data_IF_183876594390
#
_entry.id   IF_183876594390
#
_cell.length_a   1.000
_cell.length_b   1.000
_cell.length_c   1.000
_cell.angle_alpha   90.00
_cell.angle_beta   90.00
_cell.angle_gamma   90.00
#
_symmetry.space_group_name_H-M   'P 1'
#
loop_
_entity.id
_entity.type
_entity.pdbx_description
1 polymer ?
#
# COMPACT_ATOMS: atom_id res chain seq x y z
N UNK A 1 -1.00 16.71 5.65
CA UNK A 1 -0.44 15.74 6.32
C UNK A 1 0.56 15.10 6.53
N UNK A 2 0.90 14.67 7.81
CA UNK A 2 2.35 13.89 7.83
C UNK A 2 2.16 12.36 7.49
N UNK A 3 3.58 12.07 7.62
CA UNK A 3 3.63 10.33 6.67
C UNK A 3 2.74 9.52 7.97
N UNK A 4 3.00 9.90 9.53
CA UNK A 4 2.33 9.08 10.26
C UNK A 4 1.00 9.03 10.59
N UNK A 5 0.23 10.68 10.79
CA UNK A 5 -1.01 10.55 9.97
C UNK A 5 -1.66 9.66 8.95
N UNK A 6 -1.19 9.52 8.06
CA UNK A 6 -1.64 8.62 6.94
C UNK A 6 -1.34 7.40 7.39
N UNK A 7 -0.29 6.70 7.95
CA UNK A 7 0.12 5.28 8.53
C UNK A 7 -1.18 4.99 9.61
N UNK A 8 -1.80 5.78 10.51
CA UNK A 8 -2.62 6.26 11.34
C UNK A 8 -3.79 5.73 10.70
N UNK A 9 -3.65 5.98 9.48
CA UNK A 9 -5.80 6.43 8.85
C UNK A 9 -5.68 5.08 8.45
N UNK A 10 -4.60 4.28 7.57
CA UNK A 10 -4.25 3.30 7.10
C UNK A 10 -4.71 2.16 7.65
N UNK A 11 -3.81 2.01 9.35
CA UNK A 11 -4.32 1.49 10.14
C UNK A 11 -5.98 1.07 10.87
N UNK A 12 -6.24 2.60 11.18
CA UNK A 12 -7.83 2.62 11.58
C UNK A 12 -8.33 1.84 10.39
N UNK A 13 -8.38 1.60 8.93
CA UNK A 13 -9.47 1.72 7.91
C UNK A 13 -9.47 -0.25 7.46
N UNK A 14 -8.06 -0.01 7.62
CA UNK A 14 -7.65 -1.53 6.77
C UNK A 14 -7.37 -2.52 7.99
N UNK A 15 -6.35 -2.42 9.00
CA UNK A 15 -5.42 -3.29 9.66
C UNK A 15 -6.18 -4.37 9.74
N UNK A 16 -7.71 -4.51 10.21
CA UNK A 16 -8.56 -5.67 10.82
C UNK A 16 -8.48 -6.43 9.73
N UNK A 17 -8.47 -6.53 8.33
CA UNK A 17 -8.55 -6.99 7.12
C UNK A 17 -6.98 -7.34 7.19
N UNK A 18 -6.06 -6.81 7.36
CA UNK A 18 -4.56 -7.05 6.80
C UNK A 18 -4.28 -8.22 7.57
N UNK A 19 -4.33 -7.90 8.79
CA UNK A 19 -4.34 -8.73 9.99
C UNK A 19 -5.07 -10.32 9.64
N UNK A 20 -6.32 -10.36 9.54
CA UNK A 20 -6.94 -11.74 9.20
C UNK A 20 -6.34 -12.07 8.10
N UNK A 21 -5.96 -11.07 6.99
CA UNK A 21 -4.87 -12.16 5.65
C UNK A 21 -3.28 -12.30 5.81
N UNK A 22 -3.03 -11.54 6.96
CA UNK A 22 -1.48 -12.22 7.31
C UNK A 22 -0.32 -11.66 6.32
N UNK A 23 0.74 -11.01 6.96
CA UNK A 23 2.07 -10.25 6.43
C UNK A 23 2.33 -11.05 5.15
N UNK A 24 2.71 -12.22 4.95
CA UNK A 24 3.23 -12.01 3.25
C UNK A 24 2.18 -12.72 2.52
N UNK A 25 0.66 -12.13 2.83
CA UNK A 25 0.02 -12.12 1.59
C UNK A 25 -0.14 -10.99 1.56
N UNK A 26 -0.43 -10.01 2.45
CA UNK A 26 -0.57 -8.53 2.63
C UNK A 26 0.95 -8.12 1.78
N UNK A 27 2.17 -7.80 2.17
CA UNK A 27 3.28 -8.34 1.45
C UNK A 27 3.29 -8.54 -0.24
N UNK A 28 2.34 -10.00 -0.46
CA UNK A 28 2.05 -10.01 -1.68
C UNK A 28 1.02 -8.99 -2.89
N UNK A 29 0.17 -8.30 -1.79
CA UNK A 29 -0.66 -7.35 -2.71
C UNK A 29 0.57 -6.61 -2.89
N UNK A 30 1.54 -5.79 -1.96
CA UNK A 30 2.15 -4.73 -2.15
C UNK A 30 3.27 -4.77 -3.69
N UNK A 31 3.35 -6.03 -3.42
CA UNK A 31 4.83 -6.84 -4.98
C UNK A 31 3.39 -6.33 -6.32
N UNK A 32 2.17 -6.85 -6.35
CA UNK A 32 1.31 -6.66 -7.14
C UNK A 32 0.94 -5.20 -7.95
N UNK A 33 0.74 -4.27 -6.28
CA UNK A 33 0.65 -2.84 -7.07
C UNK A 33 2.11 -2.57 -7.48
N UNK A 34 3.13 -2.73 -7.44
CA UNK A 34 4.15 -2.11 -7.74
C UNK A 34 4.06 -3.06 -9.43
N UNK A 35 3.87 -3.89 -10.09
CA UNK A 35 4.16 -4.91 -10.98
C UNK A 35 3.18 -3.79 -11.60
N UNK A 36 1.46 -3.23 -11.85
CA UNK A 36 0.97 -2.31 -11.67
C UNK A 36 1.57 -0.94 -12.05
N UNK A 37 1.60 -0.43 -11.35
CA UNK A 37 2.40 0.86 -11.39
C UNK A 37 3.61 0.82 -12.55
N UNK A 38 4.46 -0.33 -12.71
CA UNK A 38 5.28 -0.66 -13.96
C UNK A 38 4.50 -0.64 -14.81
N UNK A 39 3.59 -1.55 -15.19
CA UNK A 39 2.65 -1.25 -16.10
C UNK A 39 1.96 -0.11 -16.52
N UNK A 40 1.71 0.74 -15.83
CA UNK A 40 0.91 1.94 -16.19
C UNK A 40 2.32 2.64 -16.67
N UNK A 41 3.05 2.59 -16.07
CA UNK A 41 4.36 3.39 -16.44
C UNK A 41 4.69 3.03 -18.27
N UNK A 42 4.99 2.08 -18.30
CA UNK A 42 5.35 1.46 -19.39
C UNK A 42 4.37 1.92 -20.86
N UNK A 43 3.51 1.62 -20.59
CA UNK A 43 1.95 2.44 -21.27
C UNK A 43 1.67 3.75 -21.44
N UNK A 44 2.32 4.60 -20.57
CA UNK A 44 2.05 6.01 -20.18
C UNK A 44 0.98 6.63 -19.79
N UNK A 45 0.18 5.68 -18.84
CA UNK A 45 -1.52 5.55 -18.95
C UNK A 45 -1.58 7.02 -17.36
N UNK A 46 -0.98 7.78 -17.53
CA UNK A 46 -1.61 8.97 -16.56
C UNK A 46 -2.31 8.60 -15.63
N UNK A 47 -3.34 8.60 -15.72
CA UNK A 47 -4.72 8.44 -14.70
C UNK A 47 -4.08 7.07 -13.85
N UNK A 48 -3.87 5.78 -14.45
CA UNK A 48 -3.41 4.65 -13.39
C UNK A 48 -1.79 5.43 -12.61
N UNK A 49 -1.13 5.84 -13.65
CA UNK A 49 -0.20 5.75 -12.46
C UNK A 49 -0.18 6.81 -11.36
N UNK A 50 -1.33 7.33 -11.45
CA UNK A 50 -1.47 8.41 -9.89
C UNK A 50 -2.59 7.51 -9.06
N UNK A 51 -3.39 6.41 -10.06
CA UNK A 51 -3.94 5.59 -8.41
C UNK A 51 -3.02 4.11 -8.06
N UNK A 52 -1.96 3.84 -8.97
CA UNK A 52 -0.93 2.80 -8.44
C UNK A 52 0.03 3.48 -7.61
N UNK A 53 0.43 4.54 -7.88
CA UNK A 53 1.19 5.27 -7.07
C UNK A 53 0.15 5.29 -5.39
N UNK A 54 -0.90 5.93 -5.49
CA UNK A 54 -1.36 5.70 -4.57
C UNK A 54 -1.56 4.31 -3.50
N UNK A 55 -2.03 3.41 -4.14
CA UNK A 55 -1.87 2.15 -3.98
C UNK A 55 -0.53 1.71 -2.86
N UNK A 56 0.55 1.81 -4.06
CA UNK A 56 1.87 1.53 -3.70
C UNK A 56 1.83 2.11 -2.16
N UNK A 57 1.65 3.42 -2.01
CA UNK A 57 1.91 4.03 -0.59
C UNK A 57 1.29 3.45 0.36
N UNK A 58 -0.36 3.19 0.10
CA UNK A 58 -1.50 2.70 1.34
C UNK A 58 -1.07 0.94 0.97
N UNK A 59 -0.01 0.19 0.60
CA UNK A 59 0.36 -0.79 0.94
C UNK A 59 1.32 -0.95 1.78
N UNK A 60 2.21 -0.31 1.42
CA UNK A 60 3.55 -0.35 2.13
C UNK A 60 3.31 0.34 3.37
N UNK A 61 2.24 1.18 4.28
CA UNK A 61 1.44 1.33 5.31
C UNK A 61 0.99 0.60 6.03
N UNK A 62 0.09 -0.30 5.12
CA UNK A 62 -0.10 -2.07 5.96
C UNK A 62 0.67 -2.20 6.37
N UNK A 63 1.54 -3.11 5.49
CA UNK A 63 2.88 -3.62 5.72
C UNK A 63 3.98 -3.10 6.78
N UNK A 64 3.95 -1.99 7.15
CA UNK A 64 4.68 -1.44 8.56
C UNK A 64 3.71 -1.56 9.54
N UNK A 65 2.46 -1.16 9.62
CA UNK A 65 1.21 -1.25 10.29
C UNK A 65 1.53 -3.14 11.00
N UNK A 66 1.88 -3.86 9.96
CA UNK A 66 1.62 -5.60 10.41
C UNK A 66 2.86 -5.79 11.21
N UNK A 67 4.07 -4.97 10.79
CA UNK A 67 5.29 -5.32 11.18
C UNK A 67 5.39 -4.19 12.82
N UNK A 68 4.53 -3.53 13.11
CA UNK A 68 4.57 -2.75 14.44
C UNK A 68 5.85 -1.49 13.74
N UNK A 69 5.76 -1.39 13.09
CA UNK A 69 7.04 -0.25 12.56
C UNK A 69 6.47 1.14 12.16
N UNK A 70 6.73 2.30 13.12
CA UNK A 70 6.58 3.54 12.82
C UNK A 70 7.44 4.11 11.80
N UNK A 71 7.21 4.82 10.63
CA UNK A 71 7.74 5.26 9.32
C UNK A 71 7.61 6.88 9.24
#
# INVERSE_FOLDING_TARGET
MDLKCLQNYIKDEYFSRDNSRGLYATFAWLVEEVGELADAILNNNRDNIEEEIADVIAWTLSVANLLNVDV
#
